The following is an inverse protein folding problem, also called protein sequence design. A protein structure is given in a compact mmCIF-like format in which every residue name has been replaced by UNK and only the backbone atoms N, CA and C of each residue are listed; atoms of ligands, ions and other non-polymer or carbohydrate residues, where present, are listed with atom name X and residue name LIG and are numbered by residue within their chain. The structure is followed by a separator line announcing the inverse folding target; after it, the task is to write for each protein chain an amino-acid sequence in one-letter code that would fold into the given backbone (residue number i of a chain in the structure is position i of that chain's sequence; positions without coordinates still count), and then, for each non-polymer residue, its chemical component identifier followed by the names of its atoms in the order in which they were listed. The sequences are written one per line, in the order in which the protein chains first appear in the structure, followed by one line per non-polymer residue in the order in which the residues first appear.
data_IF_613372111919
#
_entry.id   IF_613372111919
#
_cell.length_a   1.000
_cell.length_b   1.000
_cell.length_c   1.000
_cell.angle_alpha   90.00
_cell.angle_beta   90.00
_cell.angle_gamma   90.00
#
_symmetry.space_group_name_H-M   'P 1'
#
loop_
_entity.id
_entity.type
_entity.pdbx_description
1 polymer ?
#
# COMPACT_ATOMS: atom_id res chain seq x y z
N UNK A 1 14.40 -10.06 1.25
CA UNK A 1 13.36 -11.32 1.92
C UNK A 1 12.59 -11.93 0.51
N UNK A 2 12.87 -13.68 0.63
CA UNK A 2 11.98 -13.94 -0.44
C UNK A 2 10.97 -14.84 0.19
N UNK A 3 9.74 -14.48 -0.23
CA UNK A 3 8.98 -14.83 0.50
C UNK A 3 8.50 -15.79 -0.30
N UNK A 4 8.33 -17.34 0.39
CA UNK A 4 8.63 -18.58 0.31
C UNK A 4 6.81 -19.17 -0.73
N UNK A 5 5.97 -18.46 -0.28
CA UNK A 5 4.67 -17.89 -0.80
C UNK A 5 3.94 -17.22 -0.63
N UNK A 6 3.78 -16.17 -1.78
CA UNK A 6 2.83 -15.08 -1.92
C UNK A 6 1.55 -14.83 -1.46
N UNK A 7 1.32 -14.59 -0.50
CA UNK A 7 -0.21 -14.29 -0.36
C UNK A 7 -1.31 -13.84 -1.25
N UNK A 8 -2.29 -14.30 -1.61
CA UNK A 8 -3.18 -13.77 -2.40
C UNK A 8 -3.37 -12.25 -2.35
N UNK A 9 -4.24 -11.45 -3.66
CA UNK A 9 -3.99 -10.75 -3.80
C UNK A 9 -5.09 -10.11 -3.00
N UNK A 10 -6.06 -10.72 -2.65
CA UNK A 10 -7.25 -10.08 -1.18
C UNK A 10 -6.67 -9.81 0.00
N UNK A 11 -5.72 -10.74 0.51
CA UNK A 11 -5.44 -10.38 1.88
C UNK A 11 -4.42 -9.92 1.96
N UNK A 12 -3.42 -9.27 1.12
CA UNK A 12 -2.43 -8.62 0.73
C UNK A 12 -2.82 -7.11 0.69
N UNK A 13 -4.41 -7.09 -0.23
CA UNK A 13 -4.97 -5.72 -0.28
C UNK A 13 -5.62 -5.58 0.94
N UNK A 14 -6.01 -6.00 1.73
CA UNK A 14 -6.70 -6.11 2.97
C UNK A 14 -5.67 -5.39 4.25
N UNK A 15 -4.41 -5.87 4.25
CA UNK A 15 -3.47 -5.46 5.16
C UNK A 15 -2.85 -3.90 5.06
N UNK A 16 -2.81 -3.53 3.45
CA UNK A 16 -2.56 -2.22 3.09
C UNK A 16 -3.82 -1.53 3.08
N UNK A 17 -4.73 -1.84 3.19
CA UNK A 17 -5.78 -1.19 4.53
C UNK A 17 -6.12 -0.87 5.45
N UNK A 18 -5.25 -1.92 6.16
CA UNK A 18 -5.27 -1.66 7.17
C UNK A 18 -3.99 -1.03 7.82
N UNK A 19 -3.03 -0.97 7.11
CA UNK A 19 -1.92 -0.16 7.25
C UNK A 19 -1.58 1.64 7.62
N UNK A 20 -3.22 2.09 6.68
CA UNK A 20 -3.62 3.49 6.64
C UNK A 20 -4.04 3.88 8.01
N UNK A 21 -3.56 4.26 8.77
CA UNK A 21 -3.96 5.03 10.05
C UNK A 21 -4.71 5.94 10.10
N UNK A 22 -5.54 6.16 9.51
CA UNK A 22 -6.53 6.95 9.09
C UNK A 22 -6.43 8.31 9.21
N UNK A 23 -4.74 8.53 9.54
CA UNK A 23 -4.89 9.75 9.46
C UNK A 23 -4.34 10.66 8.10
N UNK A 24 -4.89 12.08 7.97
CA UNK A 24 -4.46 12.42 6.80
C UNK A 24 -2.65 12.52 6.54
N UNK A 25 -2.87 11.67 5.24
CA UNK A 25 -1.31 11.60 4.46
C UNK A 25 -0.67 12.88 4.10
N UNK A 26 0.22 13.67 4.90
CA UNK A 26 1.10 14.44 4.84
C UNK A 26 1.48 13.58 3.85
N UNK A 27 2.07 14.41 2.43
CA UNK A 27 3.25 14.13 1.33
C UNK A 27 4.41 14.09 1.73
N UNK A 28 4.55 12.94 2.44
CA UNK A 28 6.18 12.66 3.12
C UNK A 28 6.66 11.58 2.25
N UNK A 29 7.54 11.98 1.81
CA UNK A 29 8.29 10.44 1.07
C UNK A 29 8.12 9.05 1.68
N UNK A 30 7.77 9.18 3.20
CA UNK A 30 7.49 8.00 4.16
C UNK A 30 5.97 7.80 4.08
N UNK A 31 4.94 8.55 3.56
CA UNK A 31 3.57 7.98 3.66
C UNK A 31 3.26 6.42 3.32
N UNK A 32 2.38 5.90 4.17
CA UNK A 32 2.61 4.59 4.12
C UNK A 32 2.32 4.10 2.72
N UNK A 33 1.41 4.33 1.96
CA UNK A 33 1.23 3.41 0.52
C UNK A 33 2.06 4.07 -0.24
N UNK A 34 3.18 4.98 -0.26
CA UNK A 34 3.74 5.28 -1.16
C UNK A 34 5.22 4.21 -0.68
N UNK A 35 5.31 4.08 0.33
CA UNK A 35 6.15 2.90 0.55
C UNK A 35 5.62 1.28 0.57
N UNK A 36 4.68 1.09 0.14
CA UNK A 36 4.16 -0.03 -0.22
C UNK A 36 4.64 -0.22 -1.83
N UNK A 37 4.77 0.65 -2.66
CA UNK A 37 4.77 0.63 -4.24
C UNK A 37 6.54 0.61 -4.07
N UNK A 38 7.00 0.83 -2.93
CA UNK A 38 8.42 0.50 -3.40
C UNK A 38 9.36 -0.59 -2.39
N UNK A 39 8.34 -1.78 -1.98
CA UNK A 39 8.88 -2.65 -1.88
C UNK A 39 8.92 -3.94 -3.01
N UNK A 40 8.37 -4.15 -3.78
CA UNK A 40 8.57 -5.04 -5.01
C UNK A 40 7.72 -4.57 -6.01
N UNK A 41 7.87 -5.20 -7.27
CA UNK A 41 6.83 -5.17 -8.26
C UNK A 41 5.44 -5.56 -8.38
N UNK A 42 4.92 -6.82 -7.40
CA UNK A 42 3.70 -7.13 -7.49
C UNK A 42 3.25 -6.30 -6.09
N UNK A 43 3.60 -6.15 -5.15
CA UNK A 43 3.06 -5.07 -4.55
C UNK A 43 2.81 -3.47 -4.69
N UNK A 44 3.54 -3.29 -5.64
CA UNK A 44 3.04 -1.99 -6.77
C UNK A 44 2.78 -1.61 -7.36
N UNK A 45 1.72 -3.32 -7.82
CA UNK A 45 0.62 -3.51 -8.84
C UNK A 45 -0.68 -3.31 -8.29
N UNK A 46 -0.70 -4.19 -6.86
CA UNK A 46 -1.42 -4.25 -5.99
C UNK A 46 -2.19 -2.64 -5.50
N UNK A 47 -0.90 -2.36 -4.63
CA UNK A 47 -1.15 -0.83 -4.08
C UNK A 47 -1.86 0.43 -4.76
N UNK A 48 -1.48 0.11 -6.49
CA UNK A 48 -1.78 1.16 -7.42
C UNK A 48 -3.30 1.07 -8.11
N UNK A 49 -3.54 -0.53 -7.47
CA UNK A 49 -5.69 -0.53 -7.74
C UNK A 49 -5.65 -1.05 -6.76
N UNK A 50 -5.68 0.09 -5.40
CA UNK A 50 -6.43 0.01 -4.72
C UNK A 50 -6.91 1.41 -4.32
N UNK A 51 -7.81 2.11 -4.97
CA UNK A 51 -8.30 3.51 -4.89
C UNK A 51 -8.13 4.10 -3.00
N UNK A 52 -8.53 3.20 -2.43
CA UNK A 52 -9.27 3.77 -0.85
C UNK A 52 -7.95 3.89 -0.49
N UNK A 53 -6.28 3.80 -1.11
CA UNK A 53 -5.27 4.07 0.02
C UNK A 53 -4.53 4.76 -0.90
N UNK A 54 -5.16 5.78 -1.70
CA UNK A 54 -4.98 7.30 -2.42
C UNK A 54 -6.24 8.32 -2.57
N UNK A 55 -7.16 8.01 -1.37
CA UNK A 55 -8.51 8.76 -0.71
C UNK A 55 -8.01 10.18 -0.42
N UNK A 56 -7.01 9.61 0.95
CA UNK A 56 -6.14 10.75 1.48
C UNK A 56 -5.36 11.45 1.39
N UNK A 57 -4.76 11.05 0.21
CA UNK A 57 -3.61 12.28 -0.84
C UNK A 57 -4.13 13.71 -1.14
N UNK A 58 -4.05 14.26 -0.30
CA UNK A 58 -4.46 15.52 -0.72
C UNK A 58 -3.76 16.40 -1.17
N UNK A 59 -3.71 17.16 -2.36
CA UNK A 59 -2.62 17.95 -3.66
C UNK A 59 -2.51 19.46 -2.64
#
# INVERSE_FOLDING_TARGET
LRVSHPLPVEITSEIFLQCLDGRPIKVELLAMPLILTRICGAWRDIALNIPQLWSFLQL
#
